data_IF_011060182699
#
_entry.id   IF_011060182699
#
_cell.length_a   1.000
_cell.length_b   1.000
_cell.length_c   1.000
_cell.angle_alpha   90.00
_cell.angle_beta   90.00
_cell.angle_gamma   90.00
#
_symmetry.space_group_name_H-M   'P 1'
#
loop_
_entity.id
_entity.type
_entity.pdbx_description
1 polymer ?
#
# COMPACT_ATOMS: atom_id res chain seq x y z
N UNK A 1 10.61 0.95 -3.37
CA UNK A 1 10.94 -0.27 -4.14
C UNK A 1 9.52 -0.41 -4.68
N UNK A 2 9.74 -1.04 -5.82
CA UNK A 2 8.02 -1.31 -6.49
C UNK A 2 8.05 -2.58 -7.20
N UNK A 3 6.74 -3.36 -7.04
CA UNK A 3 6.12 -4.30 -7.65
C UNK A 3 5.08 -4.05 -8.96
N UNK A 4 5.23 -5.29 -9.34
CA UNK A 4 4.93 -5.23 -10.99
C UNK A 4 4.21 -6.43 -10.75
N UNK A 5 2.55 -6.65 -11.04
CA UNK A 5 1.92 -7.92 -11.38
C UNK A 5 1.70 -7.87 -12.68
N UNK A 6 2.50 -8.72 -13.43
CA UNK A 6 2.74 -9.21 -14.95
C UNK A 6 1.55 -10.56 -15.23
N UNK A 7 1.42 -10.94 -14.15
CA UNK A 7 0.81 -12.05 -14.71
C UNK A 7 -0.70 -12.04 -15.20
N UNK A 8 -1.28 -12.36 -16.44
CA UNK A 8 -2.71 -12.21 -16.68
C UNK A 8 -3.43 -13.09 -16.00
N UNK A 9 -3.42 -14.00 -15.94
CA UNK A 9 -4.08 -15.30 -14.59
C UNK A 9 -3.50 -15.61 -13.66
N UNK A 10 -4.35 -16.02 -12.81
CA UNK A 10 -4.06 -16.34 -11.76
C UNK A 10 -3.13 -17.99 -11.68
N UNK A 11 -1.70 -17.72 -11.32
CA UNK A 11 -1.54 -19.14 -11.44
C UNK A 11 -1.19 -19.71 -10.28
N UNK A 12 -1.12 -21.03 -10.14
CA UNK A 12 -0.82 -22.08 -8.78
C UNK A 12 -0.21 -21.36 -7.77
N UNK A 13 0.93 -20.63 -8.14
CA UNK A 13 1.70 -20.53 -7.26
C UNK A 13 1.09 -19.14 -6.48
N UNK A 14 0.85 -18.14 -7.49
CA UNK A 14 -0.15 -16.83 -6.94
C UNK A 14 -1.04 -17.69 -5.70
N UNK A 15 -2.54 -18.55 -6.22
CA UNK A 15 -3.19 -18.93 -5.91
C UNK A 15 -2.72 -19.40 -4.00
N UNK A 16 -1.39 -20.26 -4.11
CA UNK A 16 -1.17 -21.09 -3.20
C UNK A 16 -0.44 -19.89 -2.16
N UNK A 17 0.11 -19.01 -2.53
CA UNK A 17 0.84 -17.73 -1.80
C UNK A 17 -0.27 -16.45 -1.10
N UNK A 18 -1.59 -16.44 -2.10
CA UNK A 18 -2.62 -15.67 -1.79
C UNK A 18 -4.22 -16.29 -2.20
N UNK A 19 -4.17 -17.43 -1.45
CA UNK A 19 -5.15 -18.07 -1.40
C UNK A 19 -6.36 -17.71 -0.18
N UNK A 20 -6.48 -16.76 0.45
CA UNK A 20 -7.64 -16.39 1.43
C UNK A 20 -8.32 -15.20 0.29
N UNK A 21 -7.15 -14.19 0.01
CA UNK A 21 -7.91 -12.99 -1.02
C UNK A 21 -8.13 -13.90 -2.20
N UNK A 22 -8.03 -14.68 -2.87
CA UNK A 22 -8.49 -15.24 -4.04
C UNK A 22 -9.91 -15.83 -3.88
N UNK A 23 -9.98 -16.57 -2.36
CA UNK A 23 -11.53 -17.58 -2.27
C UNK A 23 -12.43 -16.23 -1.89
N UNK A 24 -11.85 -15.56 -1.22
CA UNK A 24 -12.83 -14.43 -0.11
C UNK A 24 -13.49 -13.59 -1.79
N UNK A 25 -12.94 -13.70 -2.89
CA UNK A 25 -13.38 -13.08 -4.13
C UNK A 25 -13.73 -14.27 -5.16
N UNK A 26 -14.17 -15.45 -4.63
CA UNK A 26 -14.56 -16.34 -5.62
C UNK A 26 -13.69 -16.88 -6.68
N UNK A 27 -12.46 -16.46 -6.56
CA UNK A 27 -11.65 -16.41 -8.24
C UNK A 27 -10.40 -18.10 -7.76
N UNK A 28 -10.64 -18.56 -8.94
CA UNK A 28 -9.79 -19.55 -9.26
C UNK A 28 -8.52 -19.64 -10.06
N UNK A 29 -7.32 -20.45 -9.88
CA UNK A 29 -6.43 -20.81 -11.14
C UNK A 29 -6.80 -20.53 -12.10
N UNK A 30 -6.12 -20.00 -13.11
CA UNK A 30 -6.48 -19.82 -14.54
C UNK A 30 -7.81 -18.56 -15.08
N UNK A 31 -8.08 -17.99 -13.93
CA UNK A 31 -9.31 -16.77 -13.97
C UNK A 31 -8.24 -15.57 -14.43
N UNK A 32 -9.04 -14.50 -14.62
CA UNK A 32 -8.38 -13.30 -14.75
C UNK A 32 -7.65 -12.74 -13.24
N UNK A 33 -6.46 -12.31 -13.12
CA UNK A 33 -6.04 -11.75 -12.20
C UNK A 33 -6.21 -10.68 -12.11
N UNK A 34 -7.30 -10.14 -10.86
CA UNK A 34 -7.76 -8.54 -10.55
C UNK A 34 -6.39 -7.59 -10.52
N UNK A 35 -4.86 -8.12 -10.42
CA UNK A 35 -4.14 -6.71 -10.15
C UNK A 35 -3.30 -6.38 -11.63
N UNK A 36 -3.92 -8.05 -12.68
CA UNK A 36 -2.75 -7.51 -13.81
C UNK A 36 -2.72 -6.27 -14.05
N UNK A 37 -1.72 -6.34 -14.61
CA UNK A 37 -0.76 -4.18 -15.19
C UNK A 37 -1.34 -3.26 -14.31
N UNK A 38 -0.91 -3.62 -13.07
CA UNK A 38 -1.01 -2.72 -12.05
C UNK A 38 0.38 -2.76 -11.34
N UNK A 39 0.85 -1.69 -10.48
CA UNK A 39 1.79 -1.00 -9.72
C UNK A 39 1.35 -1.13 -8.79
N UNK A 40 2.54 -1.26 -7.34
CA UNK A 40 2.69 -1.20 -6.34
C UNK A 40 3.20 -0.36 -5.95
N UNK A 41 4.11 1.28 -5.58
CA UNK A 41 4.88 1.40 -5.34
C UNK A 41 5.02 1.81 -3.80
N UNK A 42 6.36 1.43 -3.34
CA UNK A 42 6.64 1.63 -1.80
C UNK A 42 7.87 2.10 -1.79
N UNK A 43 7.42 3.56 -0.56
CA UNK A 43 8.74 4.44 -0.53
C UNK A 43 8.94 4.53 0.86
N UNK A 44 10.29 4.83 0.92
CA UNK A 44 11.39 4.56 2.21
C UNK A 44 11.84 6.31 2.04
N UNK A 45 11.23 6.80 2.62
CA UNK A 45 11.57 8.69 2.97
C UNK A 45 12.43 8.83 4.00
N UNK A 46 13.55 9.57 3.93
CA UNK A 46 13.94 10.19 5.29
C UNK A 46 13.62 11.84 5.33
N UNK A 47 12.68 11.80 6.83
CA UNK A 47 12.73 13.74 6.90
C UNK A 47 13.35 13.91 7.97
N UNK A 48 14.10 14.80 7.46
CA UNK A 48 14.97 15.90 8.70
C UNK A 48 14.25 16.40 9.07
N UNK A 49 13.57 16.61 10.33
CA UNK A 49 13.03 17.13 11.53
C UNK A 49 13.42 17.41 13.33
N UNK A 50 12.76 18.66 13.49
CA UNK A 50 13.12 19.00 15.04
C UNK A 50 13.54 17.37 15.70
N UNK A 51 13.99 17.75 16.83
CA UNK A 51 14.48 16.78 17.72
C UNK A 51 13.66 15.96 18.83
N UNK A 52 12.03 17.22 18.52
CA UNK A 52 11.29 17.18 19.26
C UNK A 52 10.14 16.70 19.06
N UNK A 53 10.17 16.60 17.34
CA UNK A 53 9.13 16.26 16.57
C UNK A 53 8.18 15.19 17.22
N UNK A 54 8.49 14.43 17.42
CA UNK A 54 8.04 12.77 18.50
C UNK A 54 7.13 13.26 19.39
N UNK A 55 7.98 14.28 20.28
CA UNK A 55 7.72 14.69 21.64
C UNK A 55 6.17 15.55 21.77
N UNK A 56 6.22 16.62 20.90
CA UNK A 56 5.51 17.83 20.63
C UNK A 56 4.65 17.75 19.76
N UNK A 57 3.50 17.60 20.45
CA UNK A 57 2.02 17.60 19.61
C UNK A 57 1.90 18.68 19.00
N UNK A 58 2.63 19.80 18.67
CA UNK A 58 2.52 20.81 17.60
C UNK A 58 3.19 20.50 16.79
N UNK A 59 4.46 19.75 16.95
CA UNK A 59 5.32 19.70 15.80
C UNK A 59 4.72 18.24 15.17
N UNK A 60 4.62 17.17 15.45
CA UNK A 60 4.16 15.91 15.22
C UNK A 60 2.85 16.00 14.58
N UNK A 61 2.91 15.83 13.13
CA UNK A 61 1.78 15.69 11.87
C UNK A 61 1.49 14.51 12.32
N UNK A 62 0.16 13.83 12.50
CA UNK A 62 -0.50 13.24 12.94
C UNK A 62 -0.68 11.77 11.82
N UNK A 63 -1.15 10.87 11.98
CA UNK A 63 -1.23 9.99 11.07
C UNK A 63 -2.41 10.23 10.07
N UNK A 64 -3.84 10.27 10.54
CA UNK A 64 -4.79 11.04 10.20
C UNK A 64 -4.23 11.81 8.74
N UNK A 65 -3.54 13.40 9.80
CA UNK A 65 -3.50 14.19 8.14
C UNK A 65 -2.05 14.01 7.09
N UNK A 66 -1.06 12.90 7.85
CA UNK A 66 -0.34 12.32 6.71
C UNK A 66 -0.99 11.35 5.82
N UNK A 67 -2.10 10.22 6.04
CA UNK A 67 -3.22 9.86 5.21
C UNK A 67 -3.57 10.89 4.55
N UNK A 68 -4.17 11.77 4.89
CA UNK A 68 -5.07 12.94 3.80
C UNK A 68 -4.39 13.22 2.85
N UNK A 69 -3.01 13.71 3.53
CA UNK A 69 -1.54 14.66 2.58
C UNK A 69 -1.43 13.65 1.30
N UNK A 70 -1.56 11.97 1.76
CA UNK A 70 -0.88 11.26 1.04
C UNK A 70 -1.86 10.86 0.23
N UNK A 71 -2.91 10.60 0.28
CA UNK A 71 -4.33 11.07 -0.85
C UNK A 71 -4.25 11.50 -1.64
N UNK A 72 -4.28 12.76 -0.79
CA UNK A 72 -4.23 14.65 -1.89
C UNK A 72 -3.27 13.81 -3.02
N UNK A 73 -2.02 13.97 -3.08
CA UNK A 73 -0.95 14.10 -3.56
C UNK A 73 -0.83 12.83 -4.40
N UNK A 74 -1.41 11.76 -4.62
CA UNK A 74 -1.75 10.22 -5.83
C UNK A 74 -2.93 10.53 -6.67
N UNK A 75 -3.99 11.55 -5.99
CA UNK A 75 -5.41 10.85 -6.01
C UNK A 75 -5.79 9.98 -5.91
N UNK A 76 -5.46 9.24 -4.79
CA UNK A 76 -6.30 8.34 -4.79
C UNK A 76 -6.62 8.03 -2.83
N UNK A 77 -8.26 8.16 -3.09
CA UNK A 77 -8.49 7.93 -1.43
C UNK A 77 -9.44 6.80 -1.52
N UNK A 78 -8.72 5.82 -1.78
CA UNK A 78 -9.04 4.41 -1.43
C UNK A 78 -7.79 4.01 -0.23
N UNK A 79 -6.59 4.83 -0.53
CA UNK A 79 -5.65 4.70 0.34
C UNK A 79 -6.27 4.40 2.07
N UNK A 80 -5.57 3.71 2.56
CA UNK A 80 -6.31 3.11 3.80
C UNK A 80 -5.33 3.37 4.92
N UNK A 81 -3.84 3.45 4.13
CA UNK A 81 -2.63 3.30 5.37
C UNK A 81 -1.77 4.14 5.26
N UNK A 82 -0.91 4.58 5.84
CA UNK A 82 0.76 5.33 6.17
C UNK A 82 0.75 4.78 7.50
N UNK A 83 2.51 4.71 7.63
CA UNK A 83 2.97 4.53 8.85
C UNK A 83 4.00 5.20 8.64
N UNK A 84 4.50 5.95 9.82
CA UNK A 84 5.19 6.65 10.30
C UNK A 84 6.04 5.90 11.52
N UNK A 85 7.61 5.91 11.26
CA UNK A 85 8.06 5.38 12.30
C UNK A 85 9.11 6.29 12.78
N UNK A 86 9.84 6.19 13.81
CA UNK A 86 11.14 6.91 15.03
C UNK A 86 12.33 6.29 13.99
#
# INVERSE_FOLDING_TARGET
EMTYDKERFITKVMYKDRQAYYDSRGLKVDDHNPNYDTYNPHFHVLLCVDKNYFKRKELYIKQEEWLEMWREVTDMPEITQVHIQK
#
